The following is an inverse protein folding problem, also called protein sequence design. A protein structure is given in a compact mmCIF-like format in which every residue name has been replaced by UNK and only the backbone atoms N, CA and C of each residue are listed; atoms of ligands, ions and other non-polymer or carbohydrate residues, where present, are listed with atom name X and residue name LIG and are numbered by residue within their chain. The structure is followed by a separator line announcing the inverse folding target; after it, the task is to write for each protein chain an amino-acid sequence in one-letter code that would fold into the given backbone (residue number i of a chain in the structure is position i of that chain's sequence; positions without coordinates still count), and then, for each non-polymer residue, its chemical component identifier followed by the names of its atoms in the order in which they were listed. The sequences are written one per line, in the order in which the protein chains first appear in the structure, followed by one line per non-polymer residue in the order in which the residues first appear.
data_IF_299871222802
#
_entry.id   IF_299871222802
#
_cell.length_a   1.000
_cell.length_b   1.000
_cell.length_c   1.000
_cell.angle_alpha   90.00
_cell.angle_beta   90.00
_cell.angle_gamma   90.00
#
_symmetry.space_group_name_H-M   'P 1'
#
loop_
_entity.id
_entity.type
_entity.pdbx_description
1 polymer ?
#
# COMPACT_ATOMS: atom_id res chain seq x y z
N UNK A 1 -43.86 7.46 14.12
CA UNK A 1 -43.57 6.77 13.76
C UNK A 1 -42.92 6.58 12.20
N UNK A 2 -43.53 7.14 10.76
CA UNK A 2 -43.34 7.54 9.80
C UNK A 2 -41.49 8.26 9.74
N UNK A 3 -41.04 9.31 10.69
CA UNK A 3 -39.20 9.55 10.40
C UNK A 3 -38.80 8.26 11.09
N UNK A 4 -39.10 7.91 11.98
CA UNK A 4 -38.25 6.92 12.49
C UNK A 4 -37.98 5.82 11.59
N UNK A 5 -39.20 4.91 10.65
CA UNK A 5 -38.77 4.17 9.40
C UNK A 5 -37.10 4.93 8.40
N UNK A 6 -37.65 6.26 8.28
CA UNK A 6 -36.94 7.11 7.34
C UNK A 6 -35.28 7.02 7.97
N UNK A 7 -35.26 7.25 9.55
CA UNK A 7 -33.96 7.42 10.06
C UNK A 7 -33.53 6.05 9.93
N UNK A 8 -34.11 4.60 10.68
CA UNK A 8 -33.57 3.42 10.10
C UNK A 8 -33.11 2.83 8.87
N UNK A 9 -34.12 3.51 7.68
CA UNK A 9 -33.39 3.15 6.55
C UNK A 9 -32.35 3.85 6.36
N UNK A 10 -32.49 5.27 6.62
CA UNK A 10 -31.01 5.86 6.19
C UNK A 10 -29.66 5.24 6.55
N UNK A 11 -29.63 4.53 7.98
CA UNK A 11 -28.63 3.76 8.83
C UNK A 11 -28.72 2.18 7.96
N UNK A 12 -29.37 2.02 7.34
CA UNK A 12 -28.93 0.67 6.47
C UNK A 12 -28.53 1.03 5.14
N UNK A 13 -29.12 2.21 4.96
CA UNK A 13 -28.01 2.52 3.18
C UNK A 13 -26.74 3.07 3.74
N UNK A 14 -26.60 4.10 4.52
CA UNK A 14 -24.74 4.03 5.29
C UNK A 14 -24.32 2.85 5.74
N UNK A 15 -24.56 2.08 6.54
CA UNK A 15 -24.05 0.95 6.86
C UNK A 15 -23.67 -0.27 5.61
N UNK A 16 -24.65 0.07 4.77
CA UNK A 16 -24.02 -1.03 3.74
C UNK A 16 -23.14 -0.58 2.83
N UNK A 17 -23.35 0.87 2.38
CA UNK A 17 -22.41 1.66 1.67
C UNK A 17 -20.75 1.73 2.31
N UNK A 18 -20.87 1.69 3.82
CA UNK A 18 -19.55 1.77 4.66
C UNK A 18 -19.05 0.31 4.37
N UNK A 19 -19.75 -0.81 4.45
CA UNK A 19 -19.41 -2.27 4.18
C UNK A 19 -18.84 -2.56 3.14
N UNK A 20 -19.11 -2.14 1.70
CA UNK A 20 -18.55 -1.75 0.46
C UNK A 20 -17.44 -1.22 0.22
N UNK A 21 -17.59 -0.20 0.93
CA UNK A 21 -16.32 0.56 0.84
C UNK A 21 -15.03 0.08 1.41
N UNK A 22 -15.37 -0.52 2.98
CA UNK A 22 -14.56 -1.05 3.59
C UNK A 22 -13.96 -2.78 2.97
N UNK A 23 -14.84 -3.11 1.88
CA UNK A 23 -14.51 -4.35 1.59
C UNK A 23 -13.23 -4.01 -0.08
N UNK A 24 -13.78 -3.24 -0.40
CA UNK A 24 -12.82 -2.76 -1.68
C UNK A 24 -11.78 -2.45 -1.50
N UNK A 25 -11.43 -1.23 -0.37
CA UNK A 25 -10.56 -1.00 -0.12
C UNK A 25 -9.50 -1.73 1.25
N UNK A 26 -9.67 -2.79 1.93
CA UNK A 26 -9.40 -3.35 3.20
C UNK A 26 -7.76 -4.01 2.21
N UNK A 27 -8.18 -4.44 1.04
CA UNK A 27 -7.00 -4.44 0.08
C UNK A 27 -6.09 -3.40 -0.46
N UNK A 28 -5.99 -2.50 0.05
CA UNK A 28 -5.31 -1.20 -0.37
C UNK A 28 -4.29 -1.05 0.70
N UNK A 29 -3.07 -1.07 -0.35
CA UNK A 29 -1.81 -0.70 0.68
C UNK A 29 -1.03 0.37 0.18
N UNK A 30 -0.45 1.58 0.65
CA UNK A 30 0.03 2.41 0.26
C UNK A 30 2.23 2.09 0.80
N UNK A 31 3.30 1.51 0.07
CA UNK A 31 4.19 1.94 0.32
C UNK A 31 4.99 2.52 -0.18
N UNK A 32 6.09 3.24 0.72
CA UNK A 32 7.03 4.20 1.04
C UNK A 32 8.40 3.47 1.19
N UNK A 33 8.96 3.67 -0.46
CA UNK A 33 10.49 3.24 -0.07
C UNK A 33 11.45 4.67 -0.35
N UNK A 34 12.13 4.97 1.38
CA UNK A 34 13.38 5.66 1.30
C UNK A 34 14.26 5.13 1.11
N UNK A 35 15.28 6.14 0.81
CA UNK A 35 16.65 5.39 0.34
C UNK A 35 17.61 6.84 -0.11
N UNK A 36 18.87 6.35 0.55
CA UNK A 36 20.15 7.25 -0.04
C UNK A 36 20.88 7.17 -0.33
N UNK A 37 20.64 5.83 -1.35
CA UNK A 37 21.82 5.14 -2.25
C UNK A 37 22.88 4.27 -1.05
N UNK A 38 22.40 4.20 0.52
CA UNK A 38 23.29 3.47 1.13
C UNK A 38 22.34 2.53 2.31
N UNK A 39 20.84 3.27 2.48
CA UNK A 39 19.91 2.64 3.57
C UNK A 39 19.06 2.79 2.94
N UNK A 40 18.02 1.68 2.93
CA UNK A 40 17.03 1.62 2.79
C UNK A 40 15.94 1.45 3.98
N UNK A 41 14.45 2.35 4.08
CA UNK A 41 13.23 2.36 4.71
C UNK A 41 12.75 1.93 4.11
N UNK A 42 11.75 0.65 4.40
CA UNK A 42 10.59 0.24 3.73
C UNK A 42 9.25 0.88 4.78
N UNK A 43 8.23 1.72 4.62
CA UNK A 43 7.37 1.42 5.48
C UNK A 43 5.29 1.18 4.57
N UNK A 44 4.50 0.72 5.16
CA UNK A 44 3.65 0.80 4.65
C UNK A 44 2.21 1.01 5.50
N UNK A 45 1.58 1.55 4.94
CA UNK A 45 0.31 1.77 5.23
C UNK A 45 -1.09 1.31 4.56
N UNK A 46 -2.29 0.95 5.57
CA UNK A 46 -3.41 0.60 5.00
C UNK A 46 -4.33 1.45 5.41
N UNK A 47 -5.43 1.80 4.49
CA UNK A 47 -6.58 2.48 5.09
C UNK A 47 -6.96 2.71 6.50
N UNK A 48 -7.25 1.69 6.82
CA UNK A 48 -7.30 1.99 8.62
C UNK A 48 -6.51 2.01 10.08
N UNK A 49 -5.25 2.01 9.19
CA UNK A 49 -4.12 2.10 9.90
C UNK A 49 -3.89 0.52 10.40
N UNK A 50 -4.40 -1.01 9.95
CA UNK A 50 -4.19 -1.96 10.72
C UNK A 50 -2.97 -1.88 10.01
N UNK A 51 -1.94 -2.80 11.09
CA UNK A 51 -0.68 -3.22 10.65
C UNK A 51 -0.69 -4.18 9.91
N UNK A 52 0.35 -3.81 8.72
CA UNK A 52 0.97 -4.97 7.87
C UNK A 52 1.89 -5.73 8.18
N UNK A 53 1.66 -7.06 7.63
CA UNK A 53 2.95 -8.21 7.76
C UNK A 53 3.85 -7.98 7.99
N UNK A 54 4.92 -8.01 8.58
CA UNK A 54 5.86 -7.48 8.99
C UNK A 54 6.90 -7.94 7.83
N UNK A 55 7.02 -9.27 7.69
CA UNK A 55 7.72 -10.44 6.48
C UNK A 55 7.50 -9.45 5.64
N UNK A 56 6.40 -8.61 5.06
CA UNK A 56 5.83 -8.06 3.33
C UNK A 56 7.61 -7.09 3.71
N UNK A 57 7.78 -6.11 4.71
CA UNK A 57 8.38 -4.78 4.56
C UNK A 57 9.78 -5.73 4.57
N UNK A 58 10.03 -6.04 5.26
CA UNK A 58 11.25 -6.96 4.94
C UNK A 58 11.91 -7.94 3.84
N UNK A 59 11.05 -8.46 2.93
CA UNK A 59 10.68 -9.16 1.98
C UNK A 59 11.00 -8.11 0.76
N UNK A 60 10.26 -6.70 0.78
CA UNK A 60 10.55 -5.56 0.01
C UNK A 60 12.04 -5.02 0.43
N UNK A 61 12.30 -4.95 1.53
CA UNK A 61 13.63 -4.15 1.64
C UNK A 61 15.06 -5.07 1.42
N UNK A 62 14.73 -6.50 1.44
CA UNK A 62 15.88 -7.14 0.58
C UNK A 62 16.03 -7.61 -0.38
N UNK A 63 14.53 -7.11 -1.13
CA UNK A 63 14.70 -7.04 -2.66
C UNK A 63 15.35 -5.88 -3.33
N UNK A 64 14.82 -4.68 -2.62
CA UNK A 64 15.05 -3.73 -3.28
C UNK A 64 16.94 -3.25 -3.19
N UNK A 65 17.35 -3.92 -1.48
CA UNK A 65 18.71 -3.87 -1.85
C UNK A 65 19.32 -4.72 -2.77
N UNK A 66 19.39 -5.35 -3.68
CA UNK A 66 19.73 -6.28 -4.22
C UNK A 66 19.54 -5.53 -5.92
N UNK A 67 18.25 -5.29 -5.69
CA UNK A 67 17.97 -4.53 -7.35
C UNK A 67 18.49 -2.65 -7.38
N UNK A 68 18.40 -2.33 -6.00
CA UNK A 68 18.89 -0.71 -6.43
C UNK A 68 20.36 -0.68 -7.68
N UNK A 69 21.36 -1.50 -6.85
CA UNK A 69 22.49 -1.44 -7.66
C UNK A 69 22.52 -2.49 -8.96
N UNK A 70 21.41 -3.08 -9.20
CA UNK A 70 21.43 -4.02 -10.76
C UNK A 70 21.70 -2.19 -11.65
N UNK A 71 22.34 -3.08 -13.15
CA UNK A 71 22.64 -1.69 -14.06
C UNK A 71 21.26 -2.27 -15.04
N UNK A 72 20.37 -2.65 -14.64
CA UNK A 72 19.17 -2.94 -15.28
C UNK A 72 18.01 -2.34 -14.25
N UNK A 73 17.72 -2.01 -13.34
CA UNK A 73 17.21 -1.33 -13.06
C UNK A 73 16.22 -0.53 -13.07
N UNK A 74 15.27 -0.13 -12.77
CA UNK A 74 14.44 0.99 -13.07
C UNK A 74 13.50 1.24 -12.37
N UNK A 75 13.08 2.76 -12.25
CA UNK A 75 11.94 2.87 -10.73
C UNK A 75 10.63 2.44 -10.92
N UNK A 76 10.66 1.67 -12.32
CA UNK A 76 8.86 1.13 -12.82
C UNK A 76 9.47 -0.73 -12.81
N UNK A 77 10.65 -1.22 -12.75
CA UNK A 77 10.90 -2.24 -12.32
C UNK A 77 10.67 -2.49 -10.52
N UNK A 78 11.61 -1.40 -10.21
CA UNK A 78 11.76 -1.60 -8.93
C UNK A 78 10.05 -1.49 -8.56
N UNK A 79 9.21 -0.70 -8.48
CA UNK A 79 7.25 -0.49 -8.40
C UNK A 79 6.91 -1.41 -8.43
N UNK A 80 7.24 -2.35 -10.08
CA UNK A 80 6.64 -3.69 -10.25
C UNK A 80 6.75 -4.55 -9.33
N UNK A 81 8.17 -4.79 -9.07
CA UNK A 81 8.70 -6.37 -7.79
C UNK A 81 7.95 -5.82 -6.84
N UNK A 82 8.09 -4.55 -6.45
CA UNK A 82 7.35 -4.41 -4.88
C UNK A 82 5.55 -4.34 -4.85
N UNK A 83 4.62 -4.04 -5.85
CA UNK A 83 3.61 -4.51 -6.16
C UNK A 83 3.37 -6.52 -6.21
N UNK A 84 4.33 -6.98 -6.70
CA UNK A 84 4.32 -8.27 -6.90
C UNK A 84 4.36 -8.83 -5.32
N UNK A 85 5.51 -8.78 -4.82
CA UNK A 85 5.58 -8.68 -3.64
C UNK A 85 4.35 -8.48 -2.13
N UNK A 86 3.99 -7.83 -2.25
CA UNK A 86 2.44 -6.97 -1.70
C UNK A 86 1.27 -7.70 -2.46
N UNK A 87 1.06 -8.16 -3.09
CA UNK A 87 0.44 -8.95 -3.89
C UNK A 87 0.02 -10.33 -3.52
N UNK A 88 1.53 -10.86 -2.62
CA UNK A 88 1.48 -12.39 -2.48
C UNK A 88 1.29 -12.54 -1.05
N UNK A 89 1.32 -11.10 -0.20
CA UNK A 89 0.47 -10.95 0.73
C UNK A 89 -1.06 -10.77 0.96
N UNK A 90 -1.41 -10.48 -0.01
CA UNK A 90 -3.07 -10.24 -0.63
C UNK A 90 -3.56 -9.08 -0.42
N UNK A 91 -2.99 -8.13 -0.58
CA UNK A 91 -2.92 -6.93 -1.14
C UNK A 91 -3.32 -6.81 -2.61
N UNK A 92 -4.37 -6.47 -3.35
CA UNK A 92 -5.08 -5.49 -4.62
C UNK A 92 -4.69 -4.84 -5.34
N UNK A 93 -4.71 -3.23 -3.93
CA UNK A 93 -4.25 -2.38 -5.03
C UNK A 93 -3.43 -1.80 -4.58
N UNK A 94 -1.97 -1.64 -4.71
CA UNK A 94 -1.05 -1.34 -4.28
C UNK A 94 -0.42 -0.38 -4.72
N UNK A 95 -0.19 1.10 -3.91
CA UNK A 95 0.64 2.25 -4.39
C UNK A 95 1.96 2.10 -4.08
N UNK A 96 3.04 2.62 -4.64
CA UNK A 96 4.40 2.43 -4.80
C UNK A 96 5.02 3.54 -4.98
N UNK A 97 5.62 4.33 -3.88
CA UNK A 97 6.01 5.53 -3.68
C UNK A 97 7.55 5.57 -3.34
N UNK A 98 8.48 5.70 -4.41
CA UNK A 98 10.08 5.94 -3.81
C UNK A 98 10.66 7.51 -3.75
N UNK A 99 11.49 7.78 -3.08
CA UNK A 99 11.63 8.89 -2.32
C UNK A 99 13.61 8.43 -2.23
N UNK A 100 14.52 9.59 -3.17
CA UNK A 100 15.48 9.02 -3.06
C UNK A 100 16.11 10.50 -2.60
N UNK A 101 17.38 10.81 -2.51
CA UNK A 101 18.10 12.25 -1.77
C UNK A 101 18.03 13.21 -3.78
N UNK A 102 17.36 12.65 -4.24
CA UNK A 102 17.27 13.35 -5.58
C UNK A 102 15.78 13.77 -6.12
N UNK A 103 15.01 13.29 -4.91
CA UNK A 103 13.49 13.54 -4.86
C UNK A 103 12.73 12.22 -4.95
N UNK A 104 11.09 12.59 -4.88
CA UNK A 104 9.95 11.69 -4.88
C UNK A 104 10.11 10.92 -6.29
N UNK A 105 10.08 9.93 -6.41
CA UNK A 105 10.44 9.08 -8.00
C UNK A 105 10.98 9.45 -8.50
N UNK A 106 12.81 9.28 -8.49
CA UNK A 106 13.79 9.70 -8.67
C UNK A 106 14.89 8.88 -8.17
N UNK A 107 15.90 8.52 -8.98
CA UNK A 107 16.78 7.68 -8.54
C UNK A 107 17.69 8.07 -8.91
#
# INVERSE_FOLDING_TARGET
MRKAYAISILFLVVAIGMGFYIHENSQTVNITIETNGTDIIVKSSTLFFAPTPPGMEEEIADHISNSIYAPESTLDSIKADVKLIASKYGYKKVNVQLRSQFGVDQL
#
